data_IF_048009120422
#
_entry.id   IF_048009120422
#
_cell.length_a   1.000
_cell.length_b   1.000
_cell.length_c   1.000
_cell.angle_alpha   90.00
_cell.angle_beta   90.00
_cell.angle_gamma   90.00
#
_symmetry.space_group_name_H-M   'P 1'
#
loop_
_entity.id
_entity.type
_entity.pdbx_description
1 polymer ?
#
# COMPACT_ATOMS: atom_id res chain seq x y z
N UNK A 1 7.33 -3.57 -8.02
CA UNK A 1 7.31 -2.22 -7.52
C UNK A 1 7.86 -1.46 -8.37
N UNK A 2 6.84 0.14 -8.81
CA UNK A 2 8.12 1.34 -9.49
C UNK A 2 8.77 1.77 -8.12
N UNK A 3 10.22 1.94 -8.98
CA UNK A 3 10.83 3.10 -8.34
C UNK A 3 10.70 4.36 -8.47
N UNK A 4 11.91 5.41 -7.97
CA UNK A 4 11.71 7.04 -8.30
C UNK A 4 12.81 6.81 -9.74
N UNK A 5 13.18 6.00 -10.48
CA UNK A 5 13.26 6.08 -11.86
C UNK A 5 12.14 5.77 -12.56
N UNK A 6 11.37 5.02 -11.94
CA UNK A 6 10.22 4.68 -13.17
C UNK A 6 9.52 6.00 -12.74
N UNK A 7 9.22 6.47 -12.00
CA UNK A 7 8.50 7.94 -11.67
C UNK A 7 9.33 9.02 -12.39
N UNK A 8 10.31 9.22 -12.30
CA UNK A 8 11.06 10.12 -13.23
C UNK A 8 10.77 9.67 -15.33
N UNK A 9 11.31 8.45 -15.15
CA UNK A 9 10.89 8.10 -16.62
C UNK A 9 9.73 8.37 -17.45
N UNK A 10 8.66 8.20 -16.41
CA UNK A 10 7.35 8.78 -16.95
C UNK A 10 6.79 10.33 -17.16
N UNK A 11 7.21 11.11 -15.95
CA UNK A 11 7.87 12.74 -16.21
C UNK A 11 8.31 12.71 -17.43
N UNK A 12 9.29 11.99 -17.82
CA UNK A 12 10.22 12.60 -18.51
C UNK A 12 9.25 12.71 -19.99
N UNK A 13 8.77 10.86 -20.01
CA UNK A 13 7.96 11.06 -21.31
C UNK A 13 6.57 11.67 -21.64
N UNK A 14 6.39 11.38 -20.58
CA UNK A 14 4.90 13.17 -20.51
C UNK A 14 4.79 14.28 -21.02
N UNK A 15 6.03 14.75 -20.56
CA UNK A 15 6.73 16.11 -20.59
C UNK A 15 7.42 16.25 -22.01
N UNK A 16 7.84 14.76 -22.74
CA UNK A 16 8.06 14.74 -23.88
C UNK A 16 6.41 14.52 -25.00
N UNK A 17 5.78 13.59 -24.57
CA UNK A 17 4.82 14.00 -25.51
C UNK A 17 3.80 15.59 -25.86
N UNK A 18 3.98 16.40 -24.48
CA UNK A 18 3.44 17.49 -24.54
C UNK A 18 4.38 18.49 -25.50
N UNK A 19 5.67 18.41 -25.42
CA UNK A 19 6.57 19.35 -26.26
C UNK A 19 6.70 19.11 -27.61
N UNK A 20 6.90 17.17 -28.23
CA UNK A 20 6.56 16.72 -29.55
C UNK A 20 5.48 16.20 -29.86
N UNK A 21 4.61 16.21 -29.56
CA UNK A 21 3.11 15.41 -29.97
C UNK A 21 2.85 15.10 -31.02
N UNK A 22 3.68 15.33 -31.88
CA UNK A 22 3.96 14.56 -33.12
C UNK A 22 5.42 13.11 -33.08
N UNK A 23 5.86 13.36 -32.17
CA UNK A 23 7.01 12.49 -31.82
C UNK A 23 8.26 13.33 -31.99
N UNK A 24 9.65 13.27 -31.71
CA UNK A 24 10.81 13.49 -31.77
C UNK A 24 11.09 13.83 -32.66
N UNK A 25 10.92 13.20 -33.99
CA UNK A 25 11.26 13.04 -35.34
C UNK A 25 10.76 14.65 -35.75
N UNK A 26 9.58 15.27 -34.94
CA UNK A 26 9.35 16.16 -36.19
C UNK A 26 9.26 17.50 -34.82
N UNK A 27 8.76 18.59 -36.08
CA UNK A 27 9.22 19.90 -34.87
C UNK A 27 8.57 20.16 -33.45
N UNK A 28 9.60 20.86 -32.60
CA UNK A 28 8.77 20.98 -30.82
C UNK A 28 7.35 22.30 -31.52
N UNK A 29 6.88 21.86 -30.37
CA UNK A 29 5.16 23.16 -30.63
C UNK A 29 6.47 24.37 -30.13
N UNK A 30 7.19 24.33 -29.78
CA UNK A 30 8.01 25.52 -28.82
C UNK A 30 8.87 26.49 -30.57
N UNK A 31 9.28 25.47 -31.44
CA UNK A 31 9.97 25.59 -32.74
C UNK A 31 11.19 25.59 -32.08
N UNK A 32 11.95 25.25 -30.75
CA UNK A 32 12.83 24.86 -30.62
C UNK A 32 13.14 23.86 -30.27
N UNK A 33 14.79 22.98 -30.53
CA UNK A 33 14.61 21.77 -29.97
C UNK A 33 14.75 21.41 -28.93
N UNK A 34 14.38 20.37 -28.05
CA UNK A 34 13.99 20.40 -26.85
C UNK A 34 14.86 18.85 -26.37
N UNK A 35 15.52 18.97 -25.27
CA UNK A 35 16.42 17.87 -24.77
C UNK A 35 15.55 17.83 -23.32
N UNK A 36 15.07 16.57 -23.16
CA UNK A 36 14.45 16.14 -22.10
C UNK A 36 14.41 14.78 -21.52
N UNK A 37 15.37 15.00 -20.34
CA UNK A 37 15.59 13.79 -19.52
C UNK A 37 15.41 14.17 -18.25
N UNK A 38 15.67 12.60 -17.33
CA UNK A 38 16.39 12.76 -16.00
C UNK A 38 17.74 12.57 -15.63
N UNK A 39 17.36 13.47 -14.46
CA UNK A 39 18.77 13.47 -13.51
C UNK A 39 19.33 15.08 -14.11
N UNK A 40 20.50 15.22 -12.91
CA UNK A 40 21.36 16.77 -13.47
C UNK A 40 22.07 16.38 -15.05
N UNK A 41 21.68 17.65 -15.40
CA UNK A 41 22.26 17.92 -16.90
C UNK A 41 24.34 17.62 -16.78
N UNK A 42 24.87 16.34 -18.06
CA UNK A 42 26.09 16.83 -18.17
C UNK A 42 26.44 18.55 -18.74
N UNK A 43 27.63 18.68 -18.09
CA UNK A 43 27.86 19.88 -18.78
C UNK A 43 28.25 19.60 -19.79
N UNK A 44 29.12 18.88 -20.27
CA UNK A 44 29.66 19.30 -21.78
C UNK A 44 28.06 19.07 -23.19
N UNK A 45 27.76 18.27 -22.74
CA UNK A 45 26.45 18.07 -23.64
C UNK A 45 25.57 19.19 -23.19
N UNK A 46 24.85 19.69 -21.88
CA UNK A 46 24.81 21.11 -22.30
C UNK A 46 25.52 22.33 -22.86
N UNK A 47 26.85 22.55 -23.01
CA UNK A 47 26.68 23.65 -23.45
C UNK A 47 26.68 23.75 -24.75
N UNK A 48 27.78 22.33 -25.40
CA UNK A 48 27.13 21.89 -26.92
C UNK A 48 25.73 22.54 -27.13
N UNK A 49 25.18 21.71 -26.84
CA UNK A 49 23.58 21.91 -26.73
C UNK A 49 22.64 23.60 -26.57
N UNK A 50 23.21 24.14 -26.32
CA UNK A 50 22.72 25.75 -25.81
C UNK A 50 23.77 26.70 -26.95
N UNK A 51 24.93 25.91 -27.21
CA UNK A 51 25.46 27.05 -28.40
C UNK A 51 24.82 26.41 -30.29
N UNK A 52 24.14 25.11 -29.62
CA UNK A 52 23.44 24.75 -31.27
C UNK A 52 22.18 25.25 -31.03
N UNK A 53 21.74 26.48 -29.78
CA UNK A 53 20.05 26.84 -29.49
C UNK A 53 19.03 25.94 -29.32
N UNK A 54 19.66 25.02 -28.57
CA UNK A 54 18.41 23.67 -28.12
C UNK A 54 17.90 24.19 -26.50
N UNK A 55 16.79 23.89 -25.74
CA UNK A 55 16.24 23.98 -24.79
C UNK A 55 16.76 22.52 -24.00
N UNK A 56 17.00 22.77 -22.82
CA UNK A 56 16.68 21.40 -22.01
C UNK A 56 15.32 21.71 -20.63
N UNK A 57 14.97 20.25 -20.23
CA UNK A 57 14.43 20.24 -19.37
C UNK A 57 14.40 18.84 -18.47
N UNK A 58 15.44 18.72 -17.35
CA UNK A 58 15.54 17.93 -16.39
C UNK A 58 14.49 17.85 -15.48
N UNK A 59 14.27 16.43 -15.28
CA UNK A 59 13.47 15.86 -13.98
C UNK A 59 14.21 15.29 -13.08
N UNK A 60 14.32 15.88 -11.87
CA UNK A 60 15.05 15.38 -10.89
C UNK A 60 14.21 15.65 -9.22
N UNK A 61 14.31 14.35 -8.45
CA UNK A 61 13.58 14.23 -7.20
C UNK A 61 14.19 15.82 -6.47
N UNK A 62 13.10 16.40 -5.72
CA UNK A 62 13.24 17.24 -4.47
C UNK A 62 13.95 16.89 -3.23
N UNK A 63 14.84 17.47 -2.41
CA UNK A 63 15.26 16.60 -1.30
C UNK A 63 14.09 16.81 -0.04
N UNK A 64 13.46 17.44 -0.55
CA UNK A 64 12.47 17.78 0.22
C UNK A 64 11.23 16.71 0.86
N UNK A 65 10.77 16.07 -0.49
CA UNK A 65 9.65 14.98 -0.51
C UNK A 65 10.13 13.83 -0.01
N UNK A 66 9.05 13.40 1.11
CA UNK A 66 9.08 11.98 2.05
C UNK A 66 7.92 11.08 1.37
N UNK A 67 8.52 9.69 0.76
CA UNK A 67 7.09 8.77 0.80
C UNK A 67 6.34 8.86 1.66
N UNK A 68 5.50 9.50 1.99
CA UNK A 68 4.92 9.08 3.04
C UNK A 68 3.28 7.84 2.59
N UNK A 69 3.38 6.81 3.73
CA UNK A 69 2.39 5.17 2.81
C UNK A 69 0.88 5.91 2.89
N UNK A 70 0.97 5.47 1.93
CA UNK A 70 -0.62 6.08 0.82
C UNK A 70 -1.80 4.66 1.83
N UNK A 71 -1.24 3.94 2.98
CA UNK A 71 -1.99 2.85 3.43
C UNK A 71 -2.68 3.14 4.13
N UNK A 72 -4.28 3.47 3.98
CA UNK A 72 -5.46 3.32 4.86
C UNK A 72 -5.79 2.46 5.18
N UNK A 73 -6.31 1.60 6.25
CA UNK A 73 -6.89 0.71 6.49
C UNK A 73 -8.24 1.05 6.74
N UNK A 74 -9.37 0.76 5.70
CA UNK A 74 -11.08 0.79 6.31
C UNK A 74 -10.91 0.19 7.72
N UNK A 75 -12.11 1.12 8.00
CA UNK A 75 -12.38 0.20 9.56
C UNK A 75 -13.02 -0.79 8.62
N UNK A 76 -13.24 -1.84 9.34
CA UNK A 76 -14.58 -2.90 8.77
C UNK A 76 -14.83 -3.90 10.67
N UNK A 77 -15.87 -4.23 10.77
CA UNK A 77 -16.73 -5.16 11.35
C UNK A 77 -15.95 -6.28 11.54
N UNK A 78 -15.38 -6.33 12.78
CA UNK A 78 -14.86 -7.79 13.07
C UNK A 78 -15.81 -8.58 13.34
N UNK A 79 -15.55 -9.76 12.24
CA UNK A 79 -16.17 -11.00 12.70
C UNK A 79 -16.55 -11.79 13.62
N UNK A 80 -17.70 -11.63 14.38
CA UNK A 80 -18.03 -12.21 15.73
C UNK A 80 -18.04 -13.84 15.20
N UNK A 81 -16.91 -14.91 16.03
CA UNK A 81 -17.25 -16.49 15.46
C UNK A 81 -18.56 -16.84 16.38
N UNK A 82 -19.53 -17.59 15.71
CA UNK A 82 -20.60 -18.39 16.14
C UNK A 82 -19.97 -19.12 17.52
N UNK A 83 -20.52 -19.27 18.61
CA UNK A 83 -20.29 -20.32 19.87
C UNK A 83 -20.80 -21.60 19.67
N UNK A 84 -19.87 -22.51 19.53
CA UNK A 84 -20.28 -24.21 19.12
C UNK A 84 -20.17 -24.65 20.22
N UNK A 85 -20.09 -24.61 21.50
CA UNK A 85 -20.66 -25.15 22.32
C UNK A 85 -21.90 -24.78 23.07
N UNK A 86 -22.58 -25.31 23.90
CA UNK A 86 -24.24 -24.58 24.61
C UNK A 86 -23.78 -25.35 26.09
N UNK A 87 -23.69 -24.94 27.15
CA UNK A 87 -23.93 -24.99 28.62
C UNK A 87 -25.14 -24.19 29.26
N UNK A 88 -25.67 -25.84 29.66
CA UNK A 88 -27.05 -26.22 30.29
C UNK A 88 -27.04 -26.16 32.26
N UNK A 89 -27.00 -25.34 33.15
CA UNK A 89 -26.86 -25.51 34.10
C UNK A 89 -27.98 -26.27 35.07
N UNK A 90 -28.50 -27.37 35.40
CA UNK A 90 -29.22 -27.87 36.77
C UNK A 90 -28.96 -28.37 37.91
N UNK A 91 -29.09 -27.75 39.18
CA UNK A 91 -28.99 -27.64 40.42
C UNK A 91 -27.69 -27.25 40.08
N UNK A 92 -26.69 -28.40 40.80
CA UNK A 92 -25.44 -28.60 40.66
C UNK A 92 -24.74 -29.26 39.21
N UNK A 93 -25.02 -29.98 38.61
CA UNK A 93 -24.54 -29.88 37.13
C UNK A 93 -24.71 -29.09 36.07
N UNK A 94 -23.77 -29.37 35.31
CA UNK A 94 -23.15 -28.72 33.72
C UNK A 94 -23.28 -29.62 32.90
N UNK A 95 -24.31 -29.38 32.15
CA UNK A 95 -24.50 -30.21 30.77
C UNK A 95 -23.74 -29.51 29.81
N UNK A 96 -22.40 -30.02 28.85
CA UNK A 96 -22.13 -29.48 28.01
C UNK A 96 -22.50 -30.10 26.59
N UNK A 97 -22.79 -29.07 25.88
CA UNK A 97 -23.32 -29.86 23.97
C UNK A 97 -22.39 -29.24 23.39
N UNK A 98 -22.35 -29.45 21.95
CA UNK A 98 -21.93 -29.07 20.79
C UNK A 98 -20.37 -29.25 20.15
N UNK A 99 -20.29 -28.78 19.50
CA UNK A 99 -18.47 -29.85 19.38
C UNK A 99 -16.87 -28.82 19.99
N UNK A 100 -16.08 -29.35 20.89
CA UNK A 100 -15.43 -27.83 21.05
C UNK A 100 -13.96 -27.86 20.07
N UNK A 101 -14.37 -26.33 19.80
CA UNK A 101 -13.16 -25.76 18.61
C UNK A 101 -12.51 -24.78 19.54
N UNK A 102 -11.27 -24.87 19.16
CA UNK A 102 -10.00 -23.56 19.83
C UNK A 102 -10.65 -22.30 19.59
N UNK A 103 -10.29 -21.32 20.22
CA UNK A 103 -10.51 -20.32 19.78
C UNK A 103 -12.09 -19.18 20.86
N UNK A 104 -12.39 -20.12 21.98
CA UNK A 104 -13.73 -20.02 22.48
C UNK A 104 -13.42 -19.65 24.11
N UNK A 105 -14.20 -19.43 25.34
CA UNK A 105 -14.00 -20.19 26.76
C UNK A 105 -15.37 -20.43 27.00
N UNK A 106 -15.68 -21.51 27.47
CA UNK A 106 -16.66 -21.77 28.43
C UNK A 106 -16.41 -21.51 30.56
N UNK A 107 -17.66 -20.65 30.36
CA UNK A 107 -17.45 -19.97 31.94
C UNK A 107 -18.22 -20.51 32.51
N UNK A 108 -18.61 -20.72 33.61
CA UNK A 108 -19.44 -21.21 35.13
C UNK A 108 -19.08 -20.24 36.25
N UNK A 109 -20.40 -19.93 36.59
CA UNK A 109 -20.14 -19.06 38.16
C UNK A 109 -20.16 -20.66 38.90
N UNK A 110 -19.50 -21.03 39.68
CA UNK A 110 -19.50 -21.91 40.82
C UNK A 110 -19.44 -21.14 42.40
N UNK A 111 -20.51 -20.95 42.78
CA UNK A 111 -20.93 -20.32 44.11
C UNK A 111 -20.26 -18.99 44.27
N UNK A 112 -20.95 -18.14 43.23
CA UNK A 112 -20.70 -17.16 42.77
C UNK A 112 -18.86 -16.59 42.01
N UNK A 113 -18.19 -17.76 42.48
CA UNK A 113 -16.77 -17.48 41.54
C UNK A 113 -16.67 -17.89 40.01
N UNK A 114 -16.56 -16.96 39.27
CA UNK A 114 -16.13 -17.50 37.68
C UNK A 114 -14.97 -18.77 37.92
N UNK A 115 -15.26 -19.87 36.97
CA UNK A 115 -14.50 -20.68 36.95
C UNK A 115 -14.51 -20.63 34.74
N UNK A 116 -13.53 -20.18 34.22
CA UNK A 116 -13.53 -20.08 33.18
C UNK A 116 -12.06 -21.19 32.10
N UNK A 117 -13.01 -21.80 31.29
CA UNK A 117 -12.17 -22.91 30.72
C UNK A 117 -11.91 -22.44 29.17
N UNK A 118 -10.11 -22.06 28.62
CA UNK A 118 -10.37 -22.07 27.25
C UNK A 118 -10.01 -23.39 26.54
N UNK A 119 -11.32 -23.31 25.88
CA UNK A 119 -11.59 -25.03 25.09
C UNK A 119 -10.75 -24.90 23.76
N UNK A 120 -9.96 -26.47 23.75
CA UNK A 120 -9.27 -26.83 22.60
C UNK A 120 -9.93 -27.72 21.80
N UNK A 121 -9.12 -27.41 20.13
CA UNK A 121 -9.53 -28.72 19.85
C UNK A 121 -9.53 -30.09 20.21
N UNK A 122 -10.95 -30.89 20.31
CA UNK A 122 -10.63 -32.39 20.26
C UNK A 122 -10.40 -32.52 22.27
N UNK A 123 -11.00 -31.38 23.01
CA UNK A 123 -11.51 -31.95 24.12
C UNK A 123 -13.03 -32.09 24.09
N UNK A 124 -13.31 -32.94 25.49
CA UNK A 124 -14.28 -34.27 25.40
C UNK A 124 -14.80 -34.17 26.88
#
# INVERSE_FOLDING_TARGET
MADQTDVAQALVAAISAAVYPNGTGAPSITGVAAVIYAGWPNAATLSADLTAGKAHVSVFPTASERVTQSASSDWMAQPIAPATLSLTVAANTVTVAGTPAAGQNAAVLADGQPVVYAVRAGDT
#
